data_IF_056882710539
#
_entry.id   IF_056882710539
#
_cell.length_a   1.000
_cell.length_b   1.000
_cell.length_c   1.000
_cell.angle_alpha   90.00
_cell.angle_beta   90.00
_cell.angle_gamma   90.00
#
_symmetry.space_group_name_H-M   'P 1'
#
loop_
_entity.id
_entity.type
_entity.pdbx_description
1 polymer ?
#
# COMPACT_ATOMS: atom_id res chain seq x y z
N UNK A 1 29.08 -18.72 17.15
CA UNK A 1 27.16 -19.08 17.30
C UNK A 1 26.57 -18.31 16.20
N UNK A 2 26.22 -19.20 15.30
CA UNK A 2 25.54 -18.49 14.02
C UNK A 2 23.75 -18.34 14.63
N UNK A 3 24.19 -17.22 14.62
CA UNK A 3 22.82 -16.73 15.69
C UNK A 3 22.09 -16.20 14.60
N UNK A 4 20.75 -17.10 14.42
CA UNK A 4 19.96 -17.28 13.12
C UNK A 4 18.68 -16.03 14.21
N UNK A 5 18.37 -15.09 13.30
CA UNK A 5 17.36 -13.78 13.45
C UNK A 5 16.02 -14.20 13.77
N UNK A 6 14.99 -14.14 14.53
CA UNK A 6 13.64 -14.17 14.03
C UNK A 6 12.90 -12.94 14.72
N UNK A 7 11.48 -13.35 13.81
CA UNK A 7 10.71 -11.77 14.49
C UNK A 7 10.36 -12.12 15.59
N UNK A 8 10.36 -11.68 16.95
CA UNK A 8 9.35 -11.59 18.02
C UNK A 8 8.03 -11.63 18.32
N UNK A 9 7.03 -10.83 17.10
CA UNK A 9 5.82 -11.13 16.92
C UNK A 9 5.54 -10.37 15.74
N UNK A 10 4.25 -10.16 15.52
CA UNK A 10 3.03 -9.67 14.54
C UNK A 10 3.82 -8.52 13.77
N UNK A 11 3.65 -7.88 12.75
CA UNK A 11 4.12 -6.60 11.92
C UNK A 11 3.34 -5.53 12.35
N UNK A 12 2.26 -5.58 13.48
CA UNK A 12 1.77 -4.50 14.29
C UNK A 12 0.84 -5.17 15.61
N UNK A 13 0.90 -4.26 16.67
CA UNK A 13 0.60 -4.70 18.01
C UNK A 13 -0.85 -4.53 17.96
N UNK A 14 -1.71 -5.21 16.91
CA UNK A 14 -3.07 -5.44 16.68
C UNK A 14 -3.80 -7.03 16.93
N UNK A 15 -2.76 -7.88 16.96
CA UNK A 15 -2.60 -8.90 17.43
C UNK A 15 -2.76 -9.80 16.03
N UNK A 16 -1.60 -9.85 15.34
CA UNK A 16 -1.78 -10.37 13.82
C UNK A 16 -0.54 -11.73 14.07
N UNK A 17 -0.33 -12.75 12.88
CA UNK A 17 0.41 -13.88 12.76
C UNK A 17 2.20 -13.12 12.98
N UNK A 18 2.40 -14.19 13.23
CA UNK A 18 4.18 -13.95 13.42
C UNK A 18 4.44 -14.02 11.98
N UNK A 19 5.22 -13.51 11.53
CA UNK A 19 6.15 -13.33 10.39
C UNK A 19 7.10 -14.59 10.09
N UNK A 20 6.84 -15.70 9.24
CA UNK A 20 7.71 -16.57 9.30
C UNK A 20 8.97 -16.01 8.25
N UNK A 21 9.65 -15.45 8.47
CA UNK A 21 10.74 -14.51 7.94
C UNK A 21 11.90 -15.08 9.32
N UNK A 22 13.27 -15.19 8.65
CA UNK A 22 14.48 -15.86 9.09
C UNK A 22 15.40 -15.11 8.54
N UNK A 23 16.19 -14.75 9.41
CA UNK A 23 17.61 -13.67 8.52
C UNK A 23 19.23 -14.39 9.51
N UNK A 24 19.72 -15.30 8.74
CA UNK A 24 20.87 -15.81 8.96
C UNK A 24 21.90 -14.95 8.27
N UNK A 25 23.34 -15.78 8.72
CA UNK A 25 24.61 -15.57 7.60
C UNK A 25 25.29 -16.40 7.33
N UNK A 26 25.19 -16.88 6.34
CA UNK A 26 25.58 -17.98 5.47
C UNK A 26 26.52 -17.43 4.08
N UNK A 27 28.16 -18.14 4.26
CA UNK A 27 29.24 -17.66 3.53
C UNK A 27 29.65 -16.61 3.36
N UNK A 28 29.73 -15.82 4.44
CA UNK A 28 29.79 -13.97 4.11
C UNK A 28 28.52 -13.32 3.43
N UNK A 29 27.58 -13.77 3.78
CA UNK A 29 26.29 -13.28 2.89
C UNK A 29 24.99 -13.16 4.03
N UNK A 30 24.61 -12.13 3.51
CA UNK A 30 23.24 -12.25 4.52
C UNK A 30 22.07 -12.64 3.50
N UNK A 31 21.70 -13.32 4.73
CA UNK A 31 20.64 -14.46 3.58
C UNK A 31 18.99 -14.24 4.61
N UNK A 32 18.16 -13.75 3.93
CA UNK A 32 16.61 -13.60 4.10
C UNK A 32 15.91 -14.59 3.65
N UNK A 33 14.99 -15.48 4.71
CA UNK A 33 13.88 -16.73 4.08
C UNK A 33 12.68 -16.52 4.60
N UNK A 34 11.88 -16.65 3.77
CA UNK A 34 10.37 -16.55 4.08
C UNK A 34 9.90 -18.16 3.86
N UNK A 35 9.66 -18.49 5.37
CA UNK A 35 9.03 -19.94 5.46
C UNK A 35 7.60 -20.41 4.49
N UNK A 36 6.99 -19.31 4.86
CA UNK A 36 5.45 -19.46 4.38
C UNK A 36 5.37 -19.29 2.87
N UNK A 37 6.14 -18.57 2.23
CA UNK A 37 6.52 -18.90 0.95
C UNK A 37 7.51 -19.62 -0.12
N UNK A 38 8.06 -20.22 1.03
CA UNK A 38 9.51 -20.73 0.20
C UNK A 38 10.39 -19.96 -0.34
N UNK A 39 10.49 -18.62 -0.17
CA UNK A 39 11.33 -17.29 -0.68
C UNK A 39 12.39 -17.38 -0.25
N UNK A 40 13.60 -17.40 -0.63
CA UNK A 40 15.00 -16.87 -0.01
C UNK A 40 15.50 -16.29 -1.04
N UNK A 41 16.00 -14.92 -0.08
CA UNK A 41 16.68 -13.76 -0.78
C UNK A 41 18.59 -13.71 -0.02
N UNK A 42 19.55 -13.96 -0.86
CA UNK A 42 20.68 -13.60 -0.48
C UNK A 42 20.75 -12.42 -1.12
N UNK A 43 21.79 -11.22 -0.32
CA UNK A 43 22.45 -10.42 -0.45
C UNK A 43 24.23 -10.44 -0.54
N UNK A 44 24.68 -10.24 -1.77
CA UNK A 44 26.01 -9.85 -1.90
C UNK A 44 27.29 -9.28 -0.66
N UNK A 45 28.34 -10.04 -0.33
CA UNK A 45 28.80 -9.55 0.54
C UNK A 45 29.38 -8.25 -0.02
N UNK A 46 29.15 -7.48 1.00
CA UNK A 46 29.75 -5.95 1.55
C UNK A 46 28.41 -5.06 0.73
N UNK A 47 27.21 -5.88 0.45
CA UNK A 47 26.38 -4.64 -0.47
C UNK A 47 25.34 -4.11 1.22
N UNK A 48 25.22 -5.44 2.28
CA UNK A 48 24.35 -5.39 3.48
C UNK A 48 25.14 -4.35 4.19
N UNK A 49 25.33 -3.05 4.46
CA UNK A 49 26.10 -1.72 5.10
C UNK A 49 25.49 -1.87 6.78
N UNK A 50 23.94 -1.62 6.66
CA UNK A 50 23.27 -1.66 8.05
C UNK A 50 22.15 -2.48 8.55
N UNK A 51 22.11 -2.87 9.30
CA UNK A 51 20.48 -2.88 9.53
C UNK A 51 19.78 -2.11 10.44
N UNK A 52 18.16 -1.82 9.82
CA UNK A 52 17.35 -0.85 10.59
C UNK A 52 15.99 -0.94 11.68
N UNK A 53 16.03 -0.92 12.98
CA UNK A 53 14.68 -1.32 13.53
C UNK A 53 13.93 -0.14 13.22
N UNK A 54 12.90 -0.42 12.93
CA UNK A 54 11.64 0.61 12.25
C UNK A 54 10.42 0.56 13.35
N UNK A 55 9.94 1.65 13.76
CA UNK A 55 8.68 1.13 13.96
C UNK A 55 7.55 2.53 13.60
N UNK A 56 6.14 2.85 13.39
CA UNK A 56 5.53 3.74 13.20
C UNK A 56 3.93 3.72 13.56
N UNK A 57 3.33 4.80 14.22
CA UNK A 57 2.21 4.35 14.09
C UNK A 57 1.21 5.02 12.45
N UNK A 58 -0.01 3.94 12.01
CA UNK A 58 -0.48 3.50 10.85
C UNK A 58 -1.54 4.37 11.54
N UNK A 59 -2.44 5.12 10.97
CA UNK A 59 -3.64 5.96 10.84
C UNK A 59 -4.56 5.15 10.29
N UNK A 60 -5.48 4.29 10.62
CA UNK A 60 -6.43 3.25 9.86
C UNK A 60 -7.73 4.64 10.00
N UNK A 61 -7.73 5.43 8.53
CA UNK A 61 -8.96 5.74 8.23
C UNK A 61 -10.15 4.90 7.80
N UNK A 62 -10.64 4.19 8.48
CA UNK A 62 -12.40 3.80 7.66
C UNK A 62 -12.71 4.68 7.99
N UNK A 63 -13.96 4.62 7.24
CA UNK A 63 -15.25 5.82 7.39
C UNK A 63 -16.14 4.94 8.55
N UNK A 64 -16.23 5.61 9.93
CA UNK A 64 -17.50 5.41 10.14
C UNK A 64 -16.85 4.40 11.37
N UNK A 65 -15.80 4.54 11.79
CA UNK A 65 -15.11 3.83 13.34
C UNK A 65 -14.05 4.92 13.69
N UNK A 66 -13.95 5.16 14.97
CA UNK A 66 -12.74 5.65 16.03
C UNK A 66 -11.84 4.38 16.01
N UNK A 67 -11.00 4.16 14.94
CA UNK A 67 -10.08 3.11 15.27
C UNK A 67 -8.77 3.14 15.64
N UNK A 68 -8.63 2.67 16.34
CA UNK A 68 -7.16 2.86 17.06
C UNK A 68 -6.28 2.64 16.46
N UNK A 69 -5.19 3.78 16.64
CA UNK A 69 -3.77 3.85 15.80
C UNK A 69 -3.10 2.30 16.10
N UNK A 70 -3.10 2.10 14.87
CA UNK A 70 -2.15 0.30 14.87
C UNK A 70 -0.41 0.82 14.65
N UNK A 71 0.35 0.24 15.35
CA UNK A 71 1.71 0.68 15.71
C UNK A 71 2.48 -0.52 14.65
N UNK A 72 2.94 -0.24 14.00
CA UNK A 72 3.68 -1.03 12.72
C UNK A 72 5.15 -0.95 13.09
N UNK A 73 6.02 -2.68 12.80
CA UNK A 73 6.99 -2.61 12.77
C UNK A 73 7.30 -3.40 12.19
N UNK A 74 9.15 -3.08 11.77
CA UNK A 74 9.52 -4.16 10.38
C UNK A 74 11.38 -3.92 10.85
N UNK A 75 12.06 -4.51 10.00
CA UNK A 75 13.60 -4.57 10.29
C UNK A 75 13.81 -4.16 8.20
N UNK A 76 14.64 -3.28 8.43
CA UNK A 76 14.78 -2.92 6.86
C UNK A 76 16.77 -3.33 7.15
N UNK A 77 16.97 -4.03 5.48
CA UNK A 77 18.32 -4.23 5.37
C UNK A 77 18.60 -2.68 4.55
N UNK A 78 19.72 -2.25 5.08
CA UNK A 78 20.25 -0.91 4.35
C UNK A 78 21.76 -0.85 3.27
N UNK A 79 21.87 -0.80 2.24
CA UNK A 79 23.11 -0.39 1.46
C UNK A 79 23.64 1.00 2.08
N UNK A 80 25.01 0.70 1.45
CA UNK A 80 25.73 1.93 1.91
C UNK A 80 25.23 3.36 1.46
N UNK A 81 24.53 3.68 0.83
CA UNK A 81 23.71 4.93 0.34
C UNK A 81 22.28 5.09 1.65
N UNK A 82 22.09 4.53 2.27
CA UNK A 82 21.22 3.75 3.44
C UNK A 82 19.55 4.38 2.87
N UNK A 83 19.89 3.12 1.68
CA UNK A 83 18.54 2.77 1.08
C UNK A 83 18.36 1.57 0.96
N UNK A 84 16.51 1.19 0.75
CA UNK A 84 16.37 -0.16 1.80
C UNK A 84 16.84 -1.29 0.52
N UNK A 85 17.50 -2.01 0.83
CA UNK A 85 17.67 -3.29 -0.29
C UNK A 85 16.50 -4.17 0.59
N UNK A 86 16.29 -4.41 1.71
CA UNK A 86 15.34 -5.43 1.82
C UNK A 86 14.28 -4.82 3.00
N UNK A 87 13.02 -5.29 2.99
CA UNK A 87 11.94 -4.99 3.86
C UNK A 87 11.60 -6.23 4.23
N UNK A 88 11.59 -6.02 6.07
CA UNK A 88 11.18 -7.66 6.71
C UNK A 88 10.02 -7.08 7.98
N UNK A 89 8.68 -6.83 7.36
CA UNK A 89 7.79 -6.78 8.16
C UNK A 89 7.35 -7.47 9.71
N UNK A 90 7.41 -6.98 10.61
CA UNK A 90 7.71 -8.28 12.12
C UNK A 90 8.14 -6.86 13.26
N UNK A 91 7.63 -7.37 14.12
CA UNK A 91 8.76 -6.89 15.98
C UNK A 91 9.72 -7.56 16.08
N UNK A 92 10.92 -7.00 15.78
CA UNK A 92 12.43 -7.52 16.12
C UNK A 92 12.78 -6.97 17.07
N UNK A 93 13.64 -8.11 17.86
CA UNK A 93 14.40 -7.74 19.24
C UNK A 93 15.89 -6.95 19.19
N UNK A 94 15.23 -5.68 19.37
CA UNK A 94 16.25 -4.51 19.26
C UNK A 94 17.82 -4.76 19.69
N UNK A 95 17.91 -5.79 20.61
CA UNK A 95 18.93 -6.02 21.00
C UNK A 95 19.53 -7.14 20.53
N UNK A 96 18.89 -8.37 19.98
CA UNK A 96 19.40 -9.47 19.43
C UNK A 96 19.93 -8.86 17.71
N UNK A 97 19.20 -7.97 17.31
CA UNK A 97 19.39 -7.43 15.94
C UNK A 97 20.71 -6.74 16.30
N UNK A 98 21.14 -5.82 17.10
CA UNK A 98 22.47 -5.51 17.41
C UNK A 98 23.28 -6.30 17.55
N UNK A 99 23.02 -7.24 18.49
CA UNK A 99 24.56 -7.99 18.89
C UNK A 99 24.94 -9.02 17.40
N UNK A 100 23.71 -9.13 16.72
CA UNK A 100 23.75 -9.84 15.45
C UNK A 100 24.24 -8.74 14.19
N UNK A 101 24.01 -7.83 14.42
CA UNK A 101 24.72 -6.50 13.24
C UNK A 101 26.38 -6.34 13.55
N UNK A 102 26.65 -6.10 14.79
CA UNK A 102 27.86 -6.36 15.81
C UNK A 102 28.59 -8.12 15.30
N UNK A 103 28.35 -8.66 15.66
CA UNK A 103 28.92 -9.90 14.99
C UNK A 103 29.35 -10.18 13.79
N UNK A 104 28.81 -9.38 12.81
CA UNK A 104 28.92 -9.15 11.23
C UNK A 104 28.99 -7.72 10.17
N UNK A 105 29.63 -7.27 11.51
CA UNK A 105 30.37 -5.74 11.15
C UNK A 105 29.25 -5.26 10.37
N UNK A 106 28.03 -4.78 10.77
CA UNK A 106 26.96 -3.96 10.26
C UNK A 106 26.39 -2.78 11.05
N UNK A 107 26.42 -1.75 11.61
CA UNK A 107 25.83 -0.44 11.64
C UNK A 107 24.57 -1.22 11.69
N UNK A 108 23.69 -0.78 13.47
CA UNK A 108 22.92 -1.08 13.71
C UNK A 108 21.93 0.42 13.80
N UNK A 109 20.54 0.32 13.22
CA UNK A 109 19.67 1.62 13.94
C UNK A 109 18.52 1.19 14.54
N UNK A 110 18.01 2.24 15.27
CA UNK A 110 16.81 1.57 15.89
C UNK A 110 15.68 3.59 15.57
N UNK A 111 14.78 3.17 14.82
CA UNK A 111 14.17 4.10 14.01
C UNK A 111 12.48 4.06 14.40
N UNK A 112 12.28 5.16 15.41
CA UNK A 112 10.67 6.08 16.00
C UNK A 112 10.63 7.03 14.41
N UNK A 113 9.41 5.99 13.24
CA UNK A 113 9.10 7.32 12.32
C UNK A 113 7.95 8.24 12.91
N UNK A 114 7.64 9.09 12.56
CA UNK A 114 6.42 9.62 12.04
C UNK A 114 6.00 8.58 11.18
N UNK A 115 3.94 8.78 10.68
CA UNK A 115 4.03 7.89 9.13
C UNK A 115 4.33 8.49 8.45
N UNK A 116 4.69 9.66 7.89
CA UNK A 116 4.80 10.36 6.61
C UNK A 116 6.92 9.63 6.64
N UNK A 117 7.53 10.14 7.39
CA UNK A 117 9.05 9.37 7.35
C UNK A 117 8.87 8.35 6.91
N UNK A 118 8.52 7.57 8.28
CA UNK A 118 7.75 5.86 7.51
C UNK A 118 7.85 6.20 6.06
N UNK A 119 6.79 6.24 5.38
CA UNK A 119 6.65 6.42 4.04
C UNK A 119 7.54 6.45 3.21
N UNK A 120 8.42 7.30 3.19
CA UNK A 120 9.59 8.10 2.41
C UNK A 120 11.00 7.07 3.18
N UNK A 121 11.13 6.58 4.22
CA UNK A 121 12.14 5.76 4.20
C UNK A 121 12.01 4.31 3.65
N UNK A 122 10.70 3.60 3.47
CA UNK A 122 10.33 2.80 2.89
C UNK A 122 10.44 2.43 1.17
N UNK A 123 9.94 4.00 0.87
CA UNK A 123 9.82 4.63 -0.82
C UNK A 123 11.82 4.44 -1.25
N UNK A 124 12.47 5.11 -0.21
CA UNK A 124 14.28 4.92 -0.43
C UNK A 124 14.59 3.73 -0.97
N UNK A 125 14.67 3.12 -2.06
CA UNK A 125 14.88 1.68 -2.69
C UNK A 125 15.81 1.63 -3.56
N UNK A 126 16.81 0.52 -2.83
CA UNK A 126 18.30 0.40 -3.34
C UNK A 126 17.80 -0.70 -4.71
N UNK A 127 18.83 -0.88 -5.69
CA UNK A 127 18.54 -1.62 -6.96
C UNK A 127 18.61 -3.02 -5.93
N UNK A 128 18.30 -3.91 -6.96
CA UNK A 128 17.49 -5.18 -6.03
C UNK A 128 17.01 -5.62 -5.13
N UNK A 129 16.14 -4.53 -4.59
CA UNK A 129 15.27 -4.19 -3.53
C UNK A 129 14.09 -5.61 -2.92
N UNK A 130 14.12 -5.97 -1.86
CA UNK A 130 12.94 -6.78 -2.14
C UNK A 130 11.78 -6.47 -0.86
N UNK A 131 10.69 -7.52 -0.72
CA UNK A 131 10.11 -7.64 0.52
C UNK A 131 9.72 -9.05 0.90
N UNK A 132 10.24 -9.10 1.94
CA UNK A 132 9.58 -11.25 2.38
C UNK A 132 8.52 -10.49 3.52
N UNK A 133 7.46 -10.98 3.01
CA UNK A 133 6.45 -10.99 4.12
C UNK A 133 5.69 -11.60 5.27
N UNK A 134 6.47 -12.92 5.15
CA UNK A 134 6.61 -14.05 6.14
C UNK A 134 5.23 -14.34 6.63
N UNK A 135 4.03 -13.93 5.62
CA UNK A 135 2.99 -14.07 5.99
C UNK A 135 2.41 -15.41 5.03
N UNK A 136 1.74 -15.96 5.19
CA UNK A 136 0.81 -17.15 4.26
C UNK A 136 0.05 -16.25 3.34
N UNK A 137 0.52 -16.65 1.91
CA UNK A 137 -0.02 -15.93 0.75
C UNK A 137 -1.60 -16.86 0.96
N UNK A 138 -2.33 -15.68 1.28
CA UNK A 138 -3.67 -16.10 1.18
C UNK A 138 -4.15 -16.63 -0.36
N UNK A 139 -4.52 -18.36 -0.22
CA UNK A 139 -4.68 -18.65 -1.48
C UNK A 139 -5.94 -17.41 -2.49
N UNK A 140 -5.62 -17.22 -3.43
CA UNK A 140 -6.74 -16.75 -3.96
C UNK A 140 -7.76 -17.34 -3.50
N UNK A 141 -9.29 -17.40 -3.42
CA UNK A 141 -10.01 -17.75 -2.24
C UNK A 141 -10.49 -18.91 -3.67
N UNK A 142 -10.07 -20.12 -3.27
CA UNK A 142 -10.64 -21.28 -3.88
C UNK A 142 -11.29 -21.26 -4.67
N UNK A 143 -11.68 -21.81 -5.62
CA UNK A 143 -12.73 -22.06 -6.90
C UNK A 143 -13.79 -22.41 -5.76
N UNK A 144 -13.92 -23.81 -5.12
CA UNK A 144 -15.03 -24.27 -4.42
C UNK A 144 -15.18 -22.84 -2.97
N UNK A 145 -14.51 -21.88 -2.58
CA UNK A 145 -14.50 -21.04 -1.56
C UNK A 145 -15.74 -20.15 -2.25
N UNK A 146 -14.89 -19.54 -3.44
CA UNK A 146 -15.72 -19.03 -4.31
C UNK A 146 -17.06 -19.29 -4.52
N UNK A 147 -17.37 -20.80 -4.97
CA UNK A 147 -18.90 -21.51 -5.08
C UNK A 147 -19.74 -20.98 -4.12
N UNK A 148 -19.16 -22.02 -2.95
CA UNK A 148 -19.61 -21.71 -1.90
C UNK A 148 -20.53 -20.23 -1.20
N UNK A 149 -19.39 -19.07 -1.58
CA UNK A 149 -19.79 -17.90 -1.01
C UNK A 149 -21.08 -17.20 -2.26
N UNK A 150 -21.07 -17.60 -3.58
CA UNK A 150 -21.93 -17.40 -5.04
C UNK A 150 -23.31 -18.09 -4.13
N UNK A 151 -23.62 -19.93 -3.84
CA UNK A 151 -24.11 -20.60 -3.29
C UNK A 151 -24.66 -19.85 -2.40
N UNK A 152 -24.62 -19.33 -1.13
CA UNK A 152 -25.11 -18.99 -0.25
C UNK A 152 -25.91 -16.81 0.03
N UNK A 153 -24.70 -16.37 -1.03
CA UNK A 153 -25.72 -15.45 -1.66
C UNK A 153 -26.76 -15.80 -2.58
N UNK A 154 -26.32 -16.78 -3.44
CA UNK A 154 -27.87 -17.01 -4.54
C UNK A 154 -29.08 -17.04 -3.32
N UNK A 155 -28.69 -18.24 -2.30
CA UNK A 155 -30.39 -18.82 -1.44
C UNK A 155 -30.81 -17.80 -0.36
N UNK A 156 -29.67 -16.45 -0.11
CA UNK A 156 -30.25 -15.40 0.42
C UNK A 156 -30.72 -14.51 -0.61
N UNK A 157 -30.89 -14.53 -1.94
CA UNK A 157 -31.46 -13.71 -2.59
C UNK A 157 -32.59 -14.54 -2.95
N UNK A 158 -32.64 -15.58 -3.04
CA UNK A 158 -34.10 -16.32 -3.47
C UNK A 158 -34.56 -16.20 -1.98
N UNK A 159 -34.23 -16.84 -1.02
CA UNK A 159 -34.93 -16.11 0.53
C UNK A 159 -35.89 -14.77 0.62
N UNK A 160 -34.96 -13.89 -0.14
CA UNK A 160 -35.53 -12.30 0.00
C UNK A 160 -36.41 -12.45 -0.76
N UNK A 161 -36.11 -12.76 -2.18
CA UNK A 161 -37.58 -12.93 -3.34
C UNK A 161 -38.89 -13.77 -3.10
N UNK A 162 -38.68 -14.67 -2.23
CA UNK A 162 -39.58 -15.85 -1.85
C UNK A 162 -40.37 -14.94 -0.45
N UNK A 163 -40.04 -14.64 0.49
CA UNK A 163 -40.25 -13.18 1.03
C UNK A 163 -41.17 -11.98 0.49
N UNK A 164 -40.60 -11.48 -0.28
CA UNK A 164 -41.08 -10.27 -0.91
C UNK A 164 -42.17 -10.91 -1.80
N UNK A 165 -42.85 -12.07 -2.28
CA UNK A 165 -44.01 -12.88 -3.18
C UNK A 165 -44.67 -13.22 -1.95
N UNK A 166 -44.62 -14.13 -0.86
CA UNK A 166 -45.39 -14.60 -0.02
C UNK A 166 -45.77 -13.61 1.01
N UNK A 167 -45.26 -12.31 1.49
CA UNK A 167 -45.57 -11.35 2.32
C UNK A 167 -47.11 -10.80 1.88
N UNK A 168 -48.15 -11.31 2.61
CA UNK A 168 -49.26 -10.74 2.74
C UNK A 168 -49.96 -9.44 2.62
N UNK A 169 -50.48 -8.76 1.59
CA UNK A 169 -50.65 -6.98 1.00
C UNK A 169 -50.45 -6.40 2.06
N UNK A 170 -50.89 -6.82 3.35
CA UNK A 170 -51.21 -6.43 5.05
C UNK A 170 -49.59 -5.74 5.25
N UNK A 171 -49.18 -7.09 5.34
CA UNK A 171 -47.50 -6.94 5.53
C UNK A 171 -46.72 -5.75 4.86
N UNK A 172 -46.97 -6.00 3.97
CA UNK A 172 -46.54 -5.00 2.40
C UNK A 172 -46.74 -3.11 2.94
N UNK A 173 -47.99 -3.18 3.43
CA UNK A 173 -48.05 -1.58 3.88
C UNK A 173 -47.08 -1.27 4.94
N UNK A 174 -47.20 -2.66 6.07
CA UNK A 174 -46.33 -2.20 7.03
C UNK A 174 -44.75 -1.88 6.45
N UNK A 175 -44.71 -3.45 5.66
CA UNK A 175 -43.25 -3.00 5.53
C UNK A 175 -42.65 -1.70 4.59
N UNK A 176 -43.59 -1.29 3.52
CA UNK A 176 -43.46 0.18 3.06
C UNK A 176 -43.58 1.21 3.80
N UNK A 177 -44.09 1.18 4.86
CA UNK A 177 -44.16 2.24 6.23
C UNK A 177 -42.68 1.75 6.85
N UNK A 178 -42.36 1.22 7.12
CA UNK A 178 -40.97 0.71 7.86
C UNK A 178 -39.94 1.24 6.94
N UNK A 179 -40.05 0.71 5.93
CA UNK A 179 -38.81 1.09 5.22
C UNK A 179 -39.20 2.97 4.49
N UNK A 180 -40.13 3.60 4.13
CA UNK A 180 -39.88 5.06 3.93
C UNK A 180 -39.51 5.70 5.59
N UNK A 181 -40.36 5.13 6.42
CA UNK A 181 -40.18 5.84 7.79
C UNK A 181 -38.43 5.88 8.27
N UNK A 182 -38.07 4.67 8.14
CA UNK A 182 -36.78 4.22 8.63
C UNK A 182 -35.70 5.03 7.39
N UNK A 183 -35.84 4.94 5.82
CA UNK A 183 -35.52 5.51 4.89
C UNK A 183 -34.53 7.10 4.68
N UNK A 184 -34.93 7.69 6.00
CA UNK A 184 -34.53 8.97 6.27
C UNK A 184 -33.58 8.81 6.91
N UNK A 185 -33.31 7.66 7.85
CA UNK A 185 -31.88 7.24 8.45
C UNK A 185 -31.10 6.91 7.10
N UNK A 186 -30.39 7.82 5.99
CA UNK A 186 -30.05 7.80 4.63
C UNK A 186 -28.85 6.91 4.98
N UNK A 187 -28.24 6.87 5.94
CA UNK A 187 -26.97 5.76 6.49
C UNK A 187 -27.24 4.58 6.33
N UNK A 188 -28.17 4.26 6.74
CA UNK A 188 -28.70 2.33 6.63
C UNK A 188 -29.23 1.60 5.38
N UNK A 189 -29.26 3.03 4.76
CA UNK A 189 -29.78 1.74 2.82
C UNK A 189 -28.21 1.57 2.45
N UNK A 190 -26.95 2.27 2.78
CA UNK A 190 -25.81 2.12 2.29
C UNK A 190 -25.66 0.42 3.15
N UNK A 191 -25.43 0.58 4.53
CA UNK A 191 -25.34 -0.40 5.39
C UNK A 191 -25.96 -1.57 4.66
N UNK A 192 -27.11 -1.41 4.65
CA UNK A 192 -28.11 -2.75 4.42
C UNK A 192 -27.64 -3.58 2.88
N UNK A 193 -27.64 -2.55 2.17
CA UNK A 193 -26.80 -3.04 0.80
C UNK A 193 -25.20 -3.33 0.89
N UNK A 194 -24.29 -2.71 1.67
CA UNK A 194 -23.34 -3.40 1.66
C UNK A 194 -23.36 -4.47 2.64
N UNK A 195 -24.53 -4.90 3.45
CA UNK A 195 -24.36 -6.01 4.54
C UNK A 195 -24.83 -7.21 3.79
N UNK A 196 -25.65 -6.48 2.20
CA UNK A 196 -26.46 -7.49 1.94
C UNK A 196 -25.58 -8.82 0.72
N UNK A 197 -26.56 -9.62 1.04
CA UNK A 197 -25.60 -10.40 0.05
C UNK A 197 -25.58 -10.22 -1.23
N UNK A 198 -26.00 -9.48 -1.86
CA UNK A 198 -26.72 -8.52 -3.27
C UNK A 198 -24.87 -8.12 -3.12
N UNK A 199 -24.86 -7.19 -2.03
CA UNK A 199 -23.71 -6.45 -2.04
C UNK A 199 -22.12 -6.98 -2.71
N UNK A 200 -22.19 -8.09 -1.85
CA UNK A 200 -20.71 -9.40 -2.02
C UNK A 200 -21.01 -9.75 -3.25
N UNK A 201 -22.48 -9.74 -4.52
CA UNK A 201 -22.66 -9.89 -5.76
C UNK A 201 -21.97 -8.86 -6.43
N UNK A 202 -22.45 -7.84 -6.37
CA UNK A 202 -22.33 -6.61 -7.04
C UNK A 202 -20.63 -6.16 -6.93
N UNK A 203 -20.21 -6.28 -5.72
CA UNK A 203 -18.87 -5.81 -5.58
C UNK A 203 -17.75 -6.11 -6.39
N UNK A 204 -17.85 -7.20 -7.26
CA UNK A 204 -17.26 -7.63 -8.35
C UNK A 204 -17.46 -6.34 -9.54
N UNK A 205 -18.61 -6.15 -9.99
CA UNK A 205 -19.31 -5.21 -10.56
C UNK A 205 -18.78 -3.89 -10.72
N UNK A 206 -19.20 -3.53 -9.58
CA UNK A 206 -18.21 -2.22 -8.91
C UNK A 206 -17.34 -1.66 -9.23
N UNK A 207 -16.13 -2.87 -8.55
CA UNK A 207 -15.21 -3.13 -8.54
C UNK A 207 -14.12 -2.73 -10.48
N UNK A 208 -15.16 -3.48 -11.43
CA UNK A 208 -15.29 -3.25 -12.94
C UNK A 208 -15.87 -1.93 -13.32
N UNK A 209 -16.35 -1.60 -12.74
CA UNK A 209 -17.16 -0.02 -13.11
C UNK A 209 -15.75 0.93 -12.76
N UNK A 210 -15.41 0.67 -11.77
CA UNK A 210 -14.65 2.22 -10.71
C UNK A 210 -12.91 1.38 -11.92
N UNK A 211 -12.60 0.71 -12.23
CA UNK A 211 -11.99 0.51 -12.62
C UNK A 211 -11.92 1.08 -14.20
N UNK A 212 -12.92 0.88 -14.65
CA UNK A 212 -13.10 0.95 -16.12
C UNK A 212 -13.30 2.41 -16.46
N UNK A 213 -14.11 3.39 -15.26
CA UNK A 213 -14.27 4.59 -15.12
C UNK A 213 -12.81 5.56 -14.87
N UNK A 214 -12.20 4.62 -14.29
CA UNK A 214 -10.97 5.53 -13.65
C UNK A 214 -10.08 5.16 -15.07
N UNK A 215 -10.19 4.32 -15.75
CA UNK A 215 -9.32 3.97 -16.92
C UNK A 215 -9.79 5.19 -17.89
N UNK A 216 -11.10 5.18 -18.28
CA UNK A 216 -11.48 6.81 -18.90
C UNK A 216 -11.07 7.41 -18.59
N UNK A 217 -11.10 8.19 -17.16
CA UNK A 217 -9.90 9.16 -16.58
C UNK A 217 -8.48 9.53 -17.24
N UNK A 218 -7.92 7.97 -16.57
CA UNK A 218 -6.21 8.46 -17.25
C UNK A 218 -6.36 8.60 -19.24
N UNK A 219 -6.81 7.74 -19.72
CA UNK A 219 -7.05 7.97 -21.15
C UNK A 219 -7.44 9.45 -21.12
N UNK A 220 -8.22 10.18 -20.27
CA UNK A 220 -8.31 11.67 -21.06
C UNK A 220 -7.48 12.40 -19.77
N UNK A 221 -6.16 12.17 -19.30
CA UNK A 221 -5.42 13.02 -18.82
C UNK A 221 -5.89 13.35 -17.20
N UNK A 222 -7.31 12.72 -16.60
CA UNK A 222 -7.59 13.40 -15.64
C UNK A 222 -7.85 12.52 -14.54
N UNK A 223 -6.77 11.63 -14.84
CA UNK A 223 -5.89 10.93 -13.53
C UNK A 223 -5.13 9.92 -13.98
N UNK A 224 -4.30 9.91 -12.78
CA UNK A 224 -3.06 8.59 -13.19
C UNK A 224 -3.04 7.57 -12.35
N UNK A 225 -2.61 6.42 -12.59
CA UNK A 225 -1.97 5.49 -11.49
C UNK A 225 -0.74 4.76 -12.01
N UNK A 226 -0.09 4.36 -11.04
CA UNK A 226 1.15 3.08 -11.40
C UNK A 226 0.28 1.80 -12.18
N UNK A 227 1.30 1.28 -12.55
CA UNK A 227 1.30 0.24 -13.68
C UNK A 227 0.74 -1.01 -12.57
N UNK A 228 1.59 -0.70 -11.66
CA UNK A 228 1.73 -2.12 -11.17
C UNK A 228 1.18 -3.45 -10.10
N UNK A 229 0.26 -2.83 -9.41
CA UNK A 229 -0.62 -3.74 -8.72
C UNK A 229 -2.46 -3.09 -8.36
N UNK A 230 -3.02 -3.86 -8.43
CA UNK A 230 -4.36 -3.73 -7.50
C UNK A 230 -3.99 -2.99 -6.05
N UNK A 231 -4.68 -1.73 -6.15
CA UNK A 231 -4.64 -0.56 -4.90
C UNK A 231 -3.09 0.36 -5.13
N UNK A 232 -2.45 0.55 -6.33
CA UNK A 232 -1.39 1.11 -6.90
C UNK A 232 -1.77 2.72 -6.74
N UNK A 233 -0.95 3.72 -6.36
CA UNK A 233 -1.42 4.88 -5.90
C UNK A 233 -1.92 5.34 -7.46
N UNK A 234 -2.71 6.20 -7.25
CA UNK A 234 -4.02 7.26 -7.81
C UNK A 234 -3.55 8.57 -7.91
N UNK A 235 -3.36 9.18 -8.80
CA UNK A 235 -3.18 10.65 -9.23
C UNK A 235 -4.39 11.35 -9.46
N UNK A 236 -5.49 12.34 -8.97
CA UNK A 236 -6.18 12.40 -9.77
C UNK A 236 -6.02 14.76 -9.61
N UNK A 237 -6.86 15.62 -9.93
CA UNK A 237 -6.37 16.98 -9.48
C UNK A 237 -7.68 17.14 -9.41
N UNK A 238 -8.26 17.67 -8.07
CA UNK A 238 -10.03 18.39 -7.41
C UNK A 238 -9.10 19.51 -7.50
N UNK A 239 -10.43 20.37 -7.39
CA UNK A 239 -9.50 22.42 -7.94
C UNK A 239 -8.44 22.43 -8.58
N UNK A 240 -7.31 23.52 -8.32
CA UNK A 240 -6.23 23.50 -8.21
C UNK A 240 -4.91 22.60 -7.49
N UNK A 241 -5.24 21.56 -7.24
CA UNK A 241 -4.76 20.68 -6.05
C UNK A 241 -4.23 19.09 -6.51
N UNK A 242 -3.51 18.42 -6.46
CA UNK A 242 -2.50 17.55 -6.50
C UNK A 242 -3.24 16.21 -5.44
N UNK A 243 -4.22 15.74 -5.73
CA UNK A 243 -4.82 14.91 -4.84
C UNK A 243 -4.32 13.39 -5.00
N UNK A 244 -3.53 12.62 -4.13
CA UNK A 244 -3.14 11.65 -4.19
C UNK A 244 -3.93 10.44 -3.28
N UNK A 245 -4.34 9.25 -3.91
CA UNK A 245 -5.42 8.17 -3.25
C UNK A 245 -4.20 7.09 -3.23
N UNK A 246 -4.62 6.22 -2.19
CA UNK A 246 -3.85 5.11 -2.19
C UNK A 246 -2.05 4.70 -1.30
N UNK A 247 -2.35 6.84 -0.56
CA UNK A 247 -1.38 6.51 0.39
C UNK A 247 -1.62 5.01 2.07
N UNK A 248 -2.35 4.45 1.33
CA UNK A 248 -2.68 3.33 2.67
C UNK A 248 -3.37 2.30 2.36
N UNK A 249 -3.91 1.35 3.86
CA UNK A 249 -4.64 0.66 3.44
C UNK A 249 -5.95 0.77 3.06
N UNK A 250 -6.31 1.17 2.96
CA UNK A 250 -7.78 1.58 2.41
C UNK A 250 -7.98 2.11 1.18
N UNK A 251 -8.63 1.95 0.55
CA UNK A 251 -9.25 3.28 -0.97
C UNK A 251 -9.96 4.20 -0.15
N UNK A 252 -9.45 5.00 -0.18
CA UNK A 252 -10.15 6.46 0.11
C UNK A 252 -8.62 7.12 0.67
N UNK A 253 -7.81 7.22 1.42
CA UNK A 253 -6.76 7.62 2.43
C UNK A 253 -6.17 9.33 0.93
N UNK A 254 -6.66 10.09 1.21
CA UNK A 254 -6.58 11.06 0.23
C UNK A 254 -5.37 12.22 1.16
N UNK A 255 -4.31 12.15 0.84
CA UNK A 255 -3.54 13.20 0.62
C UNK A 255 -3.72 14.10 0.03
N UNK A 256 -4.30 15.02 -0.30
CA UNK A 256 -4.72 16.50 -0.89
C UNK A 256 -3.33 17.71 -0.17
N UNK A 257 -2.25 17.75 -1.07
CA UNK A 257 -1.49 18.81 -0.52
C UNK A 257 -1.86 19.97 -1.67
N UNK A 258 -1.39 21.19 -0.47
CA UNK A 258 -1.88 22.33 -1.35
C UNK A 258 -0.89 23.15 -2.56
N UNK A 259 -0.30 22.38 -3.19
CA UNK A 259 0.65 23.41 -4.49
C UNK A 259 -0.31 23.73 -5.36
N UNK A 260 -0.12 24.93 -5.81
CA UNK A 260 -0.27 25.36 -6.92
C UNK A 260 0.27 24.08 -8.06
N UNK A 261 -0.48 23.75 -9.16
CA UNK A 261 -0.33 23.28 -10.26
C UNK A 261 0.78 23.03 -10.97
N UNK A 262 0.71 25.13 -11.62
CA UNK A 262 1.47 25.15 -12.32
C UNK A 262 3.09 25.48 -11.88
N UNK A 263 2.49 24.87 -10.96
CA UNK A 263 4.72 24.94 -9.99
C UNK A 263 4.72 23.96 -9.87
N UNK A 264 4.46 22.72 -10.81
CA UNK A 264 5.07 21.33 -10.08
C UNK A 264 5.45 20.95 -11.14
N UNK A 265 6.47 19.89 -11.44
CA UNK A 265 6.91 19.06 -12.12
C UNK A 265 7.50 17.56 -11.72
N UNK A 266 6.48 16.60 -12.70
CA UNK A 266 6.25 15.21 -12.91
C UNK A 266 7.87 15.27 -13.29
N UNK A 267 8.66 13.58 -12.24
CA UNK A 267 9.64 13.75 -12.75
C UNK A 267 9.50 12.19 -13.01
N UNK A 268 9.43 11.13 -14.09
CA UNK A 268 9.67 9.73 -14.04
C UNK A 268 11.44 9.62 -14.33
N UNK A 269 11.58 8.69 -12.98
CA UNK A 269 13.28 8.44 -13.46
C UNK A 269 13.04 6.89 -13.45
N UNK A 270 14.64 6.43 -14.04
CA UNK A 270 14.91 5.48 -14.42
C UNK A 270 16.20 5.13 -13.33
N UNK A 271 16.72 4.12 -12.76
CA UNK A 271 18.01 4.12 -12.07
C UNK A 271 18.23 2.99 -11.37
N UNK A 272 19.02 2.40 -12.10
CA UNK A 272 19.82 0.90 -11.59
C UNK A 272 18.34 -0.31 -11.74
N UNK A 273 17.83 -0.07 -12.81
CA UNK A 273 16.50 -1.46 -12.53
C UNK A 273 15.26 -0.60 -12.12
N UNK A 274 15.76 0.35 -11.10
CA UNK A 274 14.56 1.04 -10.70
C UNK A 274 13.57 1.84 -11.46
N UNK A 275 12.84 2.09 -11.11
CA UNK A 275 11.85 3.17 -11.87
C UNK A 275 10.94 3.78 -10.72
N UNK A 276 10.00 4.96 -10.85
CA UNK A 276 9.17 5.89 -10.14
C UNK A 276 8.84 7.07 -10.89
N UNK A 277 8.21 7.66 -9.89
CA UNK A 277 7.81 9.20 -10.08
C UNK A 277 8.39 10.05 -9.08
N UNK A 278 8.72 10.79 -9.12
CA UNK A 278 8.98 12.49 -8.53
C UNK A 278 7.77 13.52 -8.59
N UNK A 279 7.46 14.23 -7.78
CA UNK A 279 6.76 15.51 -7.82
C UNK A 279 7.42 15.80 -7.06
N UNK A 280 7.82 17.21 -8.18
CA UNK A 280 8.75 18.11 -7.35
C UNK A 280 8.37 19.83 -7.57
N UNK A 281 8.67 20.20 -6.67
CA UNK A 281 8.14 22.09 -6.75
C UNK A 281 8.88 22.46 -7.70
N UNK A 282 8.67 24.04 -8.02
CA UNK A 282 9.56 25.18 -8.59
C UNK A 282 10.99 24.80 -7.44
N UNK A 283 11.15 24.48 -7.00
CA UNK A 283 12.43 25.01 -6.25
C UNK A 283 13.56 24.11 -6.62
N UNK A 284 12.72 22.90 -7.11
CA UNK A 284 13.33 21.46 -7.22
C UNK A 284 13.35 20.55 -6.41
N UNK A 285 12.58 20.54 -4.86
CA UNK A 285 12.50 19.85 -4.12
C UNK A 285 11.48 18.80 -4.21
N UNK A 286 11.88 17.74 -3.91
CA UNK A 286 10.82 16.49 -4.03
C UNK A 286 9.67 16.44 -3.11
N UNK A 287 8.55 17.10 -3.12
CA UNK A 287 7.46 16.39 -2.22
C UNK A 287 7.04 15.10 -2.41
N UNK A 288 7.21 14.73 -3.21
CA UNK A 288 6.64 13.27 -3.81
C UNK A 288 7.33 11.88 -4.06
N UNK A 289 7.57 11.05 -3.89
CA UNK A 289 8.30 9.94 -3.99
C UNK A 289 7.30 8.27 -3.97
N UNK A 290 7.18 7.88 -5.56
CA UNK A 290 6.45 6.99 -6.18
C UNK A 290 7.27 6.32 -6.77
N UNK A 291 7.68 4.83 -6.03
CA UNK A 291 8.73 4.03 -6.84
C UNK A 291 7.65 2.67 -7.39
N UNK A 292 7.95 2.06 -8.06
CA UNK A 292 7.09 1.81 -9.42
C UNK A 292 7.15 1.63 -10.37
N UNK A 293 6.57 1.52 -11.90
CA UNK A 293 6.48 1.66 -12.98
C UNK A 293 5.32 2.73 -13.41
N UNK A 294 5.59 3.86 -14.01
CA UNK A 294 4.29 4.92 -14.74
C UNK A 294 4.60 4.86 -16.17
N UNK A 295 3.11 4.73 -16.57
CA UNK A 295 3.17 5.21 -17.96
C UNK A 295 3.57 6.39 -18.77
N UNK A 296 4.96 6.35 -19.49
CA UNK A 296 4.92 8.24 -20.00
C UNK A 296 4.35 8.96 -20.58
N UNK A 297 3.36 8.12 -21.22
CA UNK A 297 2.26 8.81 -22.23
C UNK A 297 1.27 9.26 -21.42
N UNK A 298 1.15 8.74 -20.25
CA UNK A 298 -0.49 8.71 -19.76
C UNK A 298 0.21 9.90 -18.20
N UNK A 299 1.25 9.91 -17.76
CA UNK A 299 1.87 11.06 -16.73
C UNK A 299 2.16 12.39 -17.70
N UNK A 300 2.65 12.44 -19.02
CA UNK A 300 2.41 13.77 -20.00
C UNK A 300 1.41 13.79 -20.09
N UNK A 301 0.55 12.85 -20.57
CA UNK A 301 -1.49 13.70 -20.75
C UNK A 301 -1.71 14.12 -19.68
N UNK A 302 -1.64 13.46 -18.49
CA UNK A 302 -1.98 14.34 -17.39
C UNK A 302 -0.88 15.53 -17.05
N UNK A 303 -0.36 15.35 -17.48
CA UNK A 303 1.18 16.88 -17.06
C UNK A 303 0.53 17.73 -17.63
N UNK A 304 0.29 17.81 -18.82
CA UNK A 304 -0.09 19.01 -19.96
C UNK A 304 -1.36 19.39 -19.69
N UNK A 305 -2.26 18.37 -19.42
CA UNK A 305 -3.99 18.38 -18.85
C UNK A 305 -3.98 19.67 -17.77
N UNK A 306 -2.95 19.68 -16.59
CA UNK A 306 -2.97 19.89 -15.51
C UNK A 306 -1.84 21.18 -15.58
N UNK A 307 -1.07 21.34 -16.61
CA UNK A 307 -0.13 22.51 -16.42
C UNK A 307 1.15 22.37 -15.64
N UNK A 308 1.31 20.98 -15.31
CA UNK A 308 2.21 20.58 -15.01
C UNK A 308 3.64 20.34 -15.41
N UNK A 309 4.72 20.77 -15.42
CA UNK A 309 5.80 20.36 -16.14
C UNK A 309 6.16 19.05 -15.94
N UNK A 310 6.50 18.33 -17.61
CA UNK A 310 7.05 16.61 -17.23
C UNK A 310 7.90 16.51 -17.70
N UNK A 311 9.16 15.30 -17.44
CA UNK A 311 10.04 15.27 -17.83
C UNK A 311 10.58 13.72 -17.44
N UNK A 312 11.57 13.11 -18.24
CA UNK A 312 11.88 11.71 -18.04
C UNK A 312 13.26 11.70 -18.28
N UNK A 313 13.96 11.11 -16.88
CA UNK A 313 15.59 11.04 -17.04
C UNK A 313 16.01 9.44 -16.14
N UNK A 314 17.03 9.39 -16.72
CA UNK A 314 18.06 8.15 -16.03
C UNK A 314 18.76 8.95 -14.96
N UNK A 315 18.57 8.62 -13.54
CA UNK A 315 19.20 9.37 -12.76
C UNK A 315 20.39 8.29 -12.47
N UNK A 316 21.32 8.96 -12.28
CA UNK A 316 23.02 8.48 -11.38
C UNK A 316 22.24 8.13 -10.05
N UNK A 317 22.96 7.13 -9.14
CA UNK A 317 22.52 6.76 -8.02
C UNK A 317 22.42 7.40 -6.90
N UNK A 318 23.41 8.33 -6.90
CA UNK A 318 23.59 9.24 -6.03
C UNK A 318 22.56 10.74 -5.91
N UNK A 319 21.90 10.76 -7.23
CA UNK A 319 21.26 12.04 -7.32
C UNK A 319 19.97 11.07 -7.12
N UNK A 320 19.61 9.70 -7.21
CA UNK A 320 18.43 9.43 -6.87
C UNK A 320 18.27 9.47 -5.61
N UNK A 321 19.47 8.54 -4.86
CA UNK A 321 19.97 8.73 -3.45
C UNK A 321 18.84 9.97 -2.81
N UNK A 322 19.89 11.41 -3.40
CA UNK A 322 19.66 12.33 -2.82
C UNK A 322 18.15 12.81 -3.00
N UNK A 323 17.20 12.84 -4.02
CA UNK A 323 16.16 12.79 -4.40
C UNK A 323 15.11 12.08 -3.20
N UNK A 324 15.07 10.59 -3.62
CA UNK A 324 14.85 9.86 -2.57
C UNK A 324 14.33 9.95 -0.68
N UNK A 325 15.61 10.65 -0.68
CA UNK A 325 15.70 10.75 0.91
C UNK A 325 14.98 11.91 1.11
N UNK A 326 15.29 12.97 0.64
CA UNK A 326 14.99 14.58 0.21
C UNK A 326 13.46 14.82 0.20
N UNK A 327 12.83 13.81 0.32
CA UNK A 327 11.17 13.91 -0.31
C UNK A 327 10.31 13.90 0.84
N UNK A 328 9.75 14.98 0.59
CA UNK A 328 8.89 14.92 1.86
C UNK A 328 7.70 13.48 2.63
N UNK A 329 7.40 13.05 1.67
CA UNK A 329 6.38 12.34 1.79
C UNK A 329 6.44 10.55 0.36
N UNK A 330 6.51 9.71 1.09
CA UNK A 330 6.85 8.45 -0.12
C UNK A 330 5.11 7.64 -0.15
N UNK A 331 5.45 6.71 -1.30
CA UNK A 331 4.56 5.50 -1.67
C UNK A 331 5.13 4.14 -1.25
N UNK A 332 5.50 3.46 -0.20
CA UNK A 332 6.44 2.67 -0.58
C UNK A 332 5.45 1.01 -0.86
#
# INVERSE_FOLDING_TARGET
>A
MTGDLLPLGPAGLGGGPRPATHLSWDEDRLVASDEASGRSVRLPPGVPRALACYSFTRETAEKGKKDKPVMLFGLAVLDADRLVLLDLPGQWAADAVAAFAAVHGLEFHTWGFTPAQARTFLSCRAPGWGVLRGLPVRPPASRRRRVAWWTVALSGLVCMVCTLYFLPPHMWRFFRFTVLNFADVLELKWLALAASPLGVLLAPVFRRLDRAVFRRRVVRGSGLAAMDRPMAPRMCVRGRRLAVAGLGPTPGTRTVRKSPLDRLRMLIYRCEGLNGLFVIDETGFPLYHFPGRWHPEDTNRFAVRHGITFEIRDLPRGEYATLAVAARDGCP
#
